data_IF_198038541616
#
_entry.id   IF_198038541616
#
_cell.length_a   1.000
_cell.length_b   1.000
_cell.length_c   1.000
_cell.angle_alpha   90.00
_cell.angle_beta   90.00
_cell.angle_gamma   90.00
#
_symmetry.space_group_name_H-M   'P 1'
#
loop_
_entity.id
_entity.type
_entity.pdbx_description
1 polymer ?
#
# COMPACT_ATOMS: atom_id res chain seq x y z
N UNK A 1 34.44 17.45 -34.37
CA UNK A 1 34.88 17.59 -32.56
C UNK A 1 34.02 17.20 -32.04
N UNK A 2 33.59 15.65 -32.08
CA UNK A 2 32.91 14.91 -31.87
C UNK A 2 32.77 14.74 -29.75
N UNK A 3 31.95 16.48 -29.55
CA UNK A 3 31.69 16.69 -27.92
C UNK A 3 31.80 15.28 -26.86
N UNK A 4 32.64 14.80 -26.45
CA UNK A 4 32.45 13.76 -25.74
C UNK A 4 31.57 13.98 -24.63
N UNK A 5 31.04 13.23 -24.83
CA UNK A 5 29.53 12.83 -24.13
C UNK A 5 29.97 12.48 -22.76
N UNK A 6 30.33 13.35 -21.94
CA UNK A 6 30.78 12.86 -20.24
C UNK A 6 29.51 12.17 -19.38
N UNK A 7 30.13 11.30 -18.60
CA UNK A 7 28.94 10.87 -17.71
C UNK A 7 28.19 11.55 -17.05
N UNK A 8 29.19 13.08 -16.45
CA UNK A 8 28.92 14.14 -15.58
C UNK A 8 27.67 14.97 -16.43
N UNK A 9 27.64 15.20 -17.87
CA UNK A 9 26.73 15.84 -18.76
C UNK A 9 25.03 15.04 -18.99
N UNK A 10 25.53 13.07 -18.72
CA UNK A 10 24.16 12.24 -19.37
C UNK A 10 23.97 12.57 -18.07
N UNK A 11 24.26 12.54 -16.85
CA UNK A 11 23.86 12.19 -15.30
C UNK A 11 23.20 13.89 -15.08
N UNK A 12 23.54 14.76 -15.37
CA UNK A 12 22.72 16.01 -14.84
C UNK A 12 21.85 15.92 -16.19
N UNK A 13 21.47 15.37 -17.09
CA UNK A 13 20.49 15.60 -18.37
C UNK A 13 19.61 14.84 -17.72
N UNK A 14 20.00 13.34 -17.59
CA UNK A 14 18.86 12.73 -16.72
C UNK A 14 18.40 13.42 -15.36
N UNK A 15 19.04 14.07 -14.48
CA UNK A 15 18.49 14.90 -13.24
C UNK A 15 17.30 16.28 -13.56
N UNK A 16 18.11 16.61 -14.74
CA UNK A 16 17.27 17.94 -15.33
C UNK A 16 15.86 17.85 -15.65
N UNK A 17 15.86 16.42 -16.44
CA UNK A 17 14.92 15.95 -16.89
C UNK A 17 13.51 15.29 -16.14
N UNK A 18 14.13 14.14 -15.17
CA UNK A 18 13.71 13.55 -14.26
C UNK A 18 13.62 14.13 -13.38
N UNK A 19 13.96 14.97 -12.65
CA UNK A 19 13.95 15.82 -11.39
C UNK A 19 14.83 15.17 -10.85
N UNK A 20 15.65 15.61 -9.27
CA UNK A 20 16.48 15.03 -8.61
C UNK A 20 15.67 14.27 -7.37
N UNK A 21 16.41 13.21 -7.19
CA UNK A 21 16.45 12.12 -5.70
C UNK A 21 15.69 12.72 -4.90
N UNK A 22 15.52 13.94 -4.54
CA UNK A 22 14.91 14.36 -3.42
C UNK A 22 13.37 14.59 -3.40
N UNK A 23 13.53 15.71 -4.70
CA UNK A 23 11.87 15.73 -5.29
C UNK A 23 11.07 14.52 -5.37
N UNK A 24 12.00 13.74 -6.09
CA UNK A 24 11.03 12.17 -6.32
C UNK A 24 10.56 11.49 -4.85
N UNK A 25 11.44 11.63 -4.20
CA UNK A 25 11.00 10.98 -2.52
C UNK A 25 10.10 11.68 -1.79
N UNK A 26 10.28 13.16 -2.17
CA UNK A 26 8.89 13.53 -1.65
C UNK A 26 7.82 13.60 -2.19
N UNK A 27 7.74 13.15 -3.84
CA UNK A 27 6.43 13.21 -4.85
C UNK A 27 6.30 11.85 -4.04
N UNK A 28 6.88 10.75 -3.86
CA UNK A 28 6.50 9.16 -3.41
C UNK A 28 6.18 9.45 -2.03
N UNK A 29 6.80 9.91 -1.18
CA UNK A 29 5.71 10.21 0.47
C UNK A 29 4.60 10.42 0.05
N UNK A 30 4.45 11.94 -0.76
CA UNK A 30 2.54 12.41 -0.94
C UNK A 30 1.64 11.28 -1.21
N UNK A 31 2.32 10.73 -2.35
CA UNK A 31 1.42 9.19 -3.07
C UNK A 31 1.63 8.27 -2.02
N UNK A 32 2.20 7.97 -1.11
CA UNK A 32 1.95 7.08 -0.02
C UNK A 32 1.28 7.12 1.04
N UNK A 33 1.12 8.97 1.41
CA UNK A 33 0.54 8.68 2.60
C UNK A 33 -0.77 9.11 2.29
N UNK A 34 -1.23 9.49 0.71
CA UNK A 34 -2.84 9.54 0.39
C UNK A 34 -2.69 8.44 -0.01
N UNK A 35 -2.43 7.36 -0.44
CA UNK A 35 -3.17 6.06 -0.37
C UNK A 35 -3.73 5.22 0.32
N UNK A 36 -5.20 5.26 -0.21
CA UNK A 36 -6.21 4.48 1.27
C UNK A 36 -6.70 3.41 0.60
N UNK A 37 -6.78 2.10 1.10
CA UNK A 37 -7.97 1.29 0.80
C UNK A 37 -9.65 1.75 0.73
N UNK A 38 -9.76 1.99 -0.76
CA UNK A 38 -10.73 2.17 -1.15
C UNK A 38 -11.76 1.47 -1.37
N UNK A 39 -11.87 -0.04 -1.20
CA UNK A 39 -12.66 -1.26 -1.47
C UNK A 39 -12.66 -2.20 -0.76
N UNK A 40 -13.53 -2.85 -0.14
CA UNK A 40 -13.66 -4.47 0.61
C UNK A 40 -13.57 -5.52 -1.01
N UNK A 41 -12.50 -6.36 -0.73
CA UNK A 41 -12.03 -7.45 -1.73
C UNK A 41 -10.89 -7.23 -2.69
N UNK A 42 -10.53 -5.54 -2.24
CA UNK A 42 -9.24 -5.39 -3.43
C UNK A 42 -8.28 -4.89 -2.61
N UNK A 43 -7.65 -5.40 -1.38
CA UNK A 43 -6.70 -4.84 -0.32
C UNK A 43 -5.56 -5.37 -0.83
N UNK A 44 -5.34 -6.49 -1.91
CA UNK A 44 -4.54 -6.79 -2.07
C UNK A 44 -3.43 -6.11 -3.48
N UNK A 45 -4.48 -4.92 -4.08
CA UNK A 45 -3.95 -3.78 -5.03
C UNK A 45 -3.27 -2.77 -4.11
N UNK A 46 -4.32 -2.56 -3.09
CA UNK A 46 -3.69 -1.19 -2.16
C UNK A 46 -2.85 -1.90 -1.81
N UNK A 47 -2.27 -2.98 -0.74
CA UNK A 47 -1.19 -3.29 -0.18
C UNK A 47 -0.02 -3.76 -0.93
N UNK A 48 -0.21 -4.09 -2.66
CA UNK A 48 0.95 -4.13 -3.26
C UNK A 48 1.65 -2.85 -3.88
N UNK A 49 0.36 -1.69 -4.31
CA UNK A 49 0.76 0.00 -4.57
C UNK A 49 1.14 0.57 -3.00
N UNK A 50 1.33 0.18 -1.82
CA UNK A 50 1.90 0.26 -0.62
C UNK A 50 3.21 -0.15 -0.42
N UNK A 51 3.71 -1.52 -0.56
CA UNK A 51 4.74 -1.82 -0.47
C UNK A 51 5.74 -1.58 -1.88
N UNK A 52 5.10 -1.14 -2.70
CA UNK A 52 6.17 -0.72 -4.06
C UNK A 52 6.51 1.01 -3.42
N UNK A 53 5.76 1.67 -3.00
CA UNK A 53 5.82 3.13 -2.40
C UNK A 53 7.05 3.15 -1.80
N UNK A 54 6.48 2.23 -0.45
CA UNK A 54 7.42 2.11 0.69
C UNK A 54 8.77 2.04 0.48
N UNK A 55 9.07 0.93 -0.59
CA UNK A 55 10.30 0.44 -0.86
C UNK A 55 11.33 1.14 -1.55
N UNK A 56 10.70 2.29 -2.38
CA UNK A 56 11.46 3.30 -3.16
C UNK A 56 11.95 4.50 -1.58
N UNK A 57 11.07 4.61 -0.68
CA UNK A 57 11.33 5.42 0.08
C UNK A 57 12.15 5.10 1.29
N UNK A 58 12.13 3.65 1.64
CA UNK A 58 13.28 3.38 2.25
C UNK A 58 13.28 3.33 3.84
N UNK A 59 11.45 3.76 4.36
CA UNK A 59 11.66 3.79 6.13
C UNK A 59 11.46 2.66 6.78
N UNK A 60 11.29 2.29 8.10
CA UNK A 60 11.65 1.21 9.04
C UNK A 60 10.21 0.94 8.72
N UNK A 61 9.85 -0.80 8.76
CA UNK A 61 8.92 -1.74 8.96
C UNK A 61 7.88 -0.83 9.92
N UNK A 62 8.59 -0.42 11.40
CA UNK A 62 7.68 0.39 12.31
C UNK A 62 6.71 1.10 11.94
N UNK A 63 7.10 2.33 11.15
CA UNK A 63 6.76 3.18 10.69
C UNK A 63 5.70 3.48 9.82
N UNK A 64 5.86 2.07 8.83
CA UNK A 64 5.21 1.55 7.37
C UNK A 64 4.13 0.67 7.88
N UNK A 65 4.09 -0.01 8.89
CA UNK A 65 2.90 -0.90 9.44
C UNK A 65 2.04 0.40 10.01
N UNK A 66 2.27 1.21 10.82
CA UNK A 66 0.97 2.13 11.50
C UNK A 66 0.79 2.93 9.89
N UNK A 67 1.37 3.69 9.19
CA UNK A 67 0.71 3.99 8.19
C UNK A 67 -0.50 3.33 7.44
N UNK A 68 0.13 1.95 6.96
CA UNK A 68 -0.90 1.03 6.14
C UNK A 68 -2.08 0.74 6.97
N UNK A 69 -1.43 0.61 8.07
CA UNK A 69 -3.19 0.16 8.85
C UNK A 69 -3.88 1.70 9.46
N UNK A 70 -3.68 2.60 9.10
CA UNK A 70 -4.39 4.35 9.63
C UNK A 70 -5.03 3.95 8.29
N UNK A 71 -5.07 3.97 7.38
CA UNK A 71 -5.46 4.30 6.11
C UNK A 71 -6.55 2.79 5.54
N UNK A 72 -6.42 2.03 5.85
CA UNK A 72 -7.42 0.67 5.89
C UNK A 72 -8.95 1.08 6.21
N UNK A 73 -9.79 0.20 5.29
CA UNK A 73 -11.25 0.30 5.70
C UNK A 73 -11.51 0.20 7.20
N UNK A 74 -12.33 1.12 7.70
CA UNK A 74 -12.92 0.66 9.47
C UNK A 74 -13.07 -0.82 9.82
N UNK A 75 -13.99 -2.05 9.14
CA UNK A 75 -13.93 -2.85 9.40
C UNK A 75 -12.94 -3.66 8.96
N UNK A 76 -12.18 -3.64 8.06
CA UNK A 76 -10.39 -4.23 7.63
C UNK A 76 -9.48 -3.74 8.95
N UNK A 77 -9.59 -2.99 9.54
CA UNK A 77 -8.56 -2.40 10.32
C UNK A 77 -9.28 -2.56 11.94
N UNK A 78 -10.45 -3.10 12.12
CA UNK A 78 -10.92 -3.44 13.37
C UNK A 78 -10.61 -4.72 13.42
N UNK A 79 -10.97 -5.88 12.16
CA UNK A 79 -10.80 -7.09 12.44
C UNK A 79 -8.66 -7.24 12.54
N UNK A 80 -7.79 -6.55 12.00
CA UNK A 80 -6.50 -6.64 11.86
C UNK A 80 -6.02 -6.42 13.28
N UNK A 81 -7.10 -5.80 13.84
CA UNK A 81 -6.32 -4.57 15.33
C UNK A 81 -6.91 -6.14 16.33
N UNK A 82 -7.77 -7.23 15.93
CA UNK A 82 -8.30 -8.46 16.96
C UNK A 82 -6.75 -9.50 16.52
N UNK A 83 -6.11 -9.39 15.55
CA UNK A 83 -5.56 -10.37 15.53
C UNK A 83 -4.48 -10.80 16.18
N UNK A 84 -4.02 -11.69 17.18
CA UNK A 84 -3.75 -12.30 18.12
C UNK A 84 -1.99 -11.94 17.79
N UNK A 85 -1.47 -12.74 16.81
CA UNK A 85 -0.44 -12.82 16.77
C UNK A 85 -0.36 -11.79 15.93
N UNK A 86 0.77 -10.55 16.22
CA UNK A 86 0.94 -9.25 15.71
C UNK A 86 1.75 -8.93 14.47
N UNK A 87 2.01 -9.16 13.32
CA UNK A 87 3.28 -9.42 12.16
C UNK A 87 3.83 -7.96 12.44
N UNK A 88 5.19 -8.63 12.41
CA UNK A 88 6.56 -7.62 12.67
C UNK A 88 7.07 -6.66 11.70
N UNK A 89 6.53 -7.83 10.22
CA UNK A 89 7.12 -6.88 9.03
C UNK A 89 5.96 -6.69 8.16
N UNK A 90 6.89 -5.62 6.87
CA UNK A 90 5.52 -5.33 6.04
C UNK A 90 4.81 -6.24 5.38
N UNK A 91 5.91 -7.27 5.24
CA UNK A 91 5.51 -8.49 4.22
C UNK A 91 4.14 -9.46 4.88
N UNK A 92 4.24 -9.58 6.19
CA UNK A 92 3.09 -10.54 6.81
C UNK A 92 2.17 -9.43 6.89
N UNK A 93 2.15 -7.80 7.69
CA UNK A 93 1.10 -7.05 7.89
C UNK A 93 0.29 -7.48 6.28
N UNK A 94 0.46 -6.99 5.30
CA UNK A 94 0.14 -6.94 3.59
C UNK A 94 -0.71 -8.53 3.98
N UNK A 95 -0.22 -9.30 3.91
CA UNK A 95 -0.83 -11.33 4.00
C UNK A 95 -1.59 -10.60 4.81
N UNK A 96 -1.72 -10.59 6.00
CA UNK A 96 -2.66 -10.44 7.14
C UNK A 96 -4.14 -9.59 6.94
N UNK A 97 -3.25 -8.02 6.18
CA UNK A 97 -4.78 -7.49 5.40
C UNK A 97 -5.17 -8.19 4.62
N UNK A 98 -5.11 -8.55 3.38
CA UNK A 98 -5.23 -9.37 2.34
C UNK A 98 -6.28 -10.29 3.08
N UNK A 99 -6.18 -11.04 4.10
CA UNK A 99 -6.87 -12.35 4.88
C UNK A 99 -8.27 -11.94 5.37
N UNK A 100 -7.72 -10.90 6.27
CA UNK A 100 -8.97 -10.38 6.78
C UNK A 100 -10.18 -9.69 5.50
N UNK A 101 -9.59 -8.59 4.68
CA UNK A 101 -10.46 -8.36 3.86
C UNK A 101 -11.28 -9.52 3.21
N UNK A 102 -10.54 -10.20 2.59
CA UNK A 102 -11.04 -11.43 2.16
C UNK A 102 -12.39 -12.14 3.00
N UNK A 103 -12.06 -12.86 3.91
CA UNK A 103 -13.18 -13.42 5.25
C UNK A 103 -13.87 -12.47 5.22
N UNK A 104 -13.90 -10.71 5.58
CA UNK A 104 -14.60 -9.83 5.52
C UNK A 104 -16.09 -9.83 4.26
N UNK A 105 -15.25 -9.88 3.26
CA UNK A 105 -15.84 -9.87 1.62
C UNK A 105 -16.97 -11.18 1.77
N UNK A 106 -16.00 -12.51 2.19
CA UNK A 106 -17.08 -13.55 2.54
C UNK A 106 -18.18 -13.49 3.06
N UNK A 107 -18.19 -13.11 4.39
CA UNK A 107 -18.85 -13.08 5.80
C UNK A 107 -20.41 -11.60 4.80
N UNK A 108 -19.49 -10.95 4.15
CA UNK A 108 -20.98 -9.98 3.34
C UNK A 108 -21.94 -10.82 2.19
N UNK A 109 -21.27 -11.48 1.82
CA UNK A 109 -22.08 -12.59 0.77
C UNK A 109 -22.85 -13.69 1.67
N UNK A 110 -22.69 -14.05 2.62
CA UNK A 110 -23.17 -14.60 3.17
C UNK A 110 -24.71 -14.48 3.56
N UNK A 111 -24.31 -13.13 4.54
CA UNK A 111 -25.48 -12.18 5.03
C UNK A 111 -26.06 -12.24 3.73
N UNK A 112 -25.95 -11.44 2.94
CA UNK A 112 -26.83 -10.80 1.72
C UNK A 112 -27.64 -11.80 0.89
N UNK A 113 -27.09 -13.05 0.93
CA UNK A 113 -27.69 -14.46 0.35
C UNK A 113 -28.68 -15.17 1.52
N UNK A 114 -28.54 -14.93 2.49
CA UNK A 114 -29.47 -15.37 3.78
C UNK A 114 -30.42 -14.13 4.42
N UNK A 115 -30.03 -13.13 3.88
CA UNK A 115 -31.21 -12.14 4.13
C UNK A 115 -32.65 -12.43 2.88
N UNK A 116 -32.11 -12.69 1.77
CA UNK A 116 -32.71 -12.58 0.38
C UNK A 116 -33.64 -13.93 0.18
N UNK A 117 -33.13 -15.09 0.67
CA UNK A 117 -33.81 -16.54 1.15
C UNK A 117 -35.16 -16.16 2.33
N UNK A 118 -34.70 -15.42 3.24
CA UNK A 118 -36.23 -14.89 4.15
C UNK A 118 -37.27 -14.45 3.83
N UNK A 119 -36.73 -13.69 2.23
CA UNK A 119 -38.06 -12.64 1.93
C UNK A 119 -38.39 -13.18 0.84
N UNK A 120 -38.01 -14.52 0.14
CA UNK A 120 -39.05 -15.36 -0.91
C UNK A 120 -39.65 -16.63 -0.43
#
# INVERSE_FOLDING_TARGET
MLDKFSYKKFKHLILKNFGDTKEQKYVLMEQLLDLKQKNLGKATFYTIKFRRLARRIGWPDSVLIDLIRRDLLEDVKKEFDNVKNKPKTLFEVANVIIEVDKKLLLNNKYKSENNNKIIS
#
